data_IF_778754361203
#
_entry.id   IF_778754361203
#
_cell.length_a   1.000
_cell.length_b   1.000
_cell.length_c   1.000
_cell.angle_alpha   90.00
_cell.angle_beta   90.00
_cell.angle_gamma   90.00
#
_symmetry.space_group_name_H-M   'P 1'
#
loop_
_entity.id
_entity.type
_entity.pdbx_description
1 polymer ?
#
# COMPACT_ATOMS: atom_id res chain seq x y z
N UNK A 1 -4.79 -46.50 -12.87
CA UNK A 1 -3.66 -45.70 -13.51
C UNK A 1 -4.40 -44.50 -12.51
N UNK A 2 -3.48 -44.05 -11.74
CA UNK A 2 -3.46 -42.87 -10.81
C UNK A 2 -2.30 -42.19 -10.18
N UNK A 3 -1.25 -41.59 -10.72
CA UNK A 3 -0.55 -40.31 -10.12
C UNK A 3 0.41 -40.06 -11.01
N UNK A 4 0.04 -39.35 -11.55
CA UNK A 4 1.19 -38.52 -12.33
C UNK A 4 1.18 -36.93 -12.14
N UNK A 5 0.02 -36.42 -11.56
CA UNK A 5 -0.07 -34.86 -10.68
C UNK A 5 0.88 -34.42 -9.77
N UNK A 6 2.06 -35.34 -9.37
CA UNK A 6 2.86 -35.13 -7.98
C UNK A 6 3.60 -33.77 -8.16
N UNK A 7 3.93 -33.57 -9.20
CA UNK A 7 5.41 -32.61 -9.20
C UNK A 7 4.73 -31.15 -9.95
N UNK A 8 4.04 -30.94 -10.97
CA UNK A 8 3.46 -29.80 -11.59
C UNK A 8 2.90 -28.81 -10.34
N UNK A 9 2.44 -29.03 -9.10
CA UNK A 9 1.88 -28.76 -7.82
C UNK A 9 2.90 -28.46 -7.01
N UNK A 10 4.08 -28.83 -6.79
CA UNK A 10 5.03 -28.65 -5.72
C UNK A 10 5.89 -27.22 -6.59
N UNK A 11 6.18 -26.83 -7.71
CA UNK A 11 6.65 -26.02 -8.31
C UNK A 11 5.34 -24.65 -8.28
N UNK A 12 4.15 -24.72 -8.53
CA UNK A 12 2.92 -23.75 -8.10
C UNK A 12 3.35 -23.22 -7.15
N UNK A 13 3.35 -24.55 -6.36
CA UNK A 13 3.14 -24.08 -4.35
C UNK A 13 4.70 -23.05 -3.60
N UNK A 14 5.89 -23.70 -4.81
CA UNK A 14 6.87 -23.00 -4.60
C UNK A 14 6.68 -21.51 -5.29
N UNK A 15 6.12 -21.33 -6.50
CA UNK A 15 5.97 -20.01 -7.33
C UNK A 15 4.52 -19.48 -6.05
N UNK A 16 3.60 -19.83 -5.94
CA UNK A 16 2.64 -18.92 -5.08
C UNK A 16 3.64 -18.90 -3.41
N UNK A 17 4.14 -19.55 -2.72
CA UNK A 17 5.50 -18.93 -1.37
C UNK A 17 5.96 -17.57 -1.62
N UNK A 18 6.96 -18.04 -2.93
CA UNK A 18 8.15 -17.17 -3.30
C UNK A 18 7.41 -15.34 -3.43
N UNK A 19 5.93 -15.65 -4.29
CA UNK A 19 5.07 -14.58 -4.66
C UNK A 19 4.45 -14.04 -3.31
N UNK A 20 4.02 -14.86 -1.92
CA UNK A 20 3.76 -14.56 -0.40
C UNK A 20 4.38 -14.03 0.31
N UNK A 21 5.55 -14.38 0.24
CA UNK A 21 7.02 -13.76 1.01
C UNK A 21 7.38 -12.17 1.05
N UNK A 22 6.85 -11.53 -0.09
CA UNK A 22 7.52 -10.35 -0.04
C UNK A 22 6.04 -9.23 0.42
N UNK A 23 5.15 -9.89 1.23
CA UNK A 23 4.17 -9.34 1.96
C UNK A 23 3.34 -10.13 2.93
N UNK A 24 4.96 -9.96 3.54
CA UNK A 24 4.54 -10.68 4.92
C UNK A 24 3.94 -9.98 6.25
N UNK A 25 3.19 -10.21 7.04
CA UNK A 25 2.69 -9.89 7.80
C UNK A 25 3.58 -8.79 8.98
N UNK A 26 4.97 -9.66 9.12
CA UNK A 26 5.71 -9.34 10.10
C UNK A 26 6.55 -8.04 9.68
N UNK A 27 7.02 -7.60 7.75
CA UNK A 27 7.30 -6.37 7.67
C UNK A 27 6.14 -5.48 7.55
N UNK A 28 4.87 -5.46 7.64
CA UNK A 28 3.91 -5.10 7.59
C UNK A 28 3.91 -4.19 9.09
N UNK A 29 4.31 -5.29 9.91
CA UNK A 29 4.09 -4.71 11.66
C UNK A 29 5.46 -4.16 12.22
N UNK A 30 6.77 -4.13 11.63
CA UNK A 30 7.86 -3.81 11.89
C UNK A 30 7.78 -2.10 11.10
N UNK A 31 7.13 -1.83 10.11
CA UNK A 31 6.87 -0.66 9.57
C UNK A 31 5.58 0.09 10.22
N UNK A 32 4.96 -0.53 11.08
CA UNK A 32 3.84 -0.09 11.75
C UNK A 32 3.86 1.21 12.73
N UNK A 33 5.25 1.43 12.98
CA UNK A 33 5.86 2.48 13.74
C UNK A 33 6.33 3.26 13.37
N UNK A 34 6.88 3.33 11.84
CA UNK A 34 7.70 4.46 11.16
C UNK A 34 6.68 5.21 9.98
N UNK A 35 6.30 6.35 10.67
CA UNK A 35 5.39 6.82 9.18
C UNK A 35 6.25 7.55 7.73
N UNK A 36 7.29 6.98 7.89
CA UNK A 36 8.15 7.23 6.78
C UNK A 36 8.00 5.99 5.47
N UNK A 37 8.28 4.96 6.74
CA UNK A 37 8.72 3.35 5.97
C UNK A 37 6.61 3.31 5.84
N UNK A 38 5.70 3.70 6.47
CA UNK A 38 4.37 3.84 6.05
C UNK A 38 3.93 4.58 4.48
N UNK A 39 4.29 5.88 4.47
CA UNK A 39 4.69 6.56 3.30
C UNK A 39 5.18 5.87 1.90
N UNK A 40 6.18 5.46 1.82
CA UNK A 40 7.13 4.29 0.89
C UNK A 40 6.05 2.97 0.43
N UNK A 41 5.64 2.53 1.69
CA UNK A 41 5.01 1.43 1.21
C UNK A 41 3.60 1.78 0.53
N UNK A 42 2.92 2.84 1.03
CA UNK A 42 1.49 3.30 0.08
C UNK A 42 1.94 3.71 -1.14
N UNK A 43 3.25 4.81 -1.48
CA UNK A 43 3.99 5.17 -2.42
C UNK A 43 4.13 3.56 -3.56
N UNK A 44 4.89 2.97 -2.73
CA UNK A 44 4.86 1.70 -3.75
C UNK A 44 3.31 0.84 -4.58
N UNK A 45 2.52 1.05 -3.50
CA UNK A 45 1.42 0.76 -4.07
C UNK A 45 0.63 1.68 -5.10
N UNK A 46 0.91 2.57 -4.64
CA UNK A 46 0.58 3.91 -5.97
C UNK A 46 1.45 3.88 -7.22
N UNK A 47 2.18 4.13 -6.83
CA UNK A 47 3.63 3.55 -8.37
C UNK A 47 3.27 2.24 -8.72
N UNK A 48 2.59 1.03 -8.23
CA UNK A 48 3.24 -0.48 -8.70
C UNK A 48 4.76 -0.74 -8.81
N UNK A 49 5.35 -0.03 -7.64
CA UNK A 49 6.88 -0.82 -7.68
C UNK A 49 7.22 -1.74 -7.02
N UNK A 50 7.16 -2.81 -7.50
CA UNK A 50 7.44 -4.17 -6.55
C UNK A 50 6.73 -4.97 -6.15
N UNK A 51 5.34 -4.48 -6.14
CA UNK A 51 4.04 -4.61 -6.34
C UNK A 51 2.98 -4.19 -7.30
N UNK A 52 1.52 -4.99 -6.90
CA UNK A 52 0.45 -5.03 -7.84
C UNK A 52 0.31 -3.02 -8.02
N UNK A 53 0.03 -2.57 -8.01
CA UNK A 53 -0.56 -1.10 -8.17
C UNK A 53 -2.25 -1.48 -7.43
N UNK A 54 -2.23 -0.70 -6.68
CA UNK A 54 -3.62 -0.51 -5.69
C UNK A 54 -3.45 0.87 -5.22
N UNK A 55 -4.76 1.80 -5.28
CA UNK A 55 -5.03 2.77 -5.36
C UNK A 55 -5.71 3.11 -3.64
N UNK A 56 -6.36 1.93 -3.38
CA UNK A 56 -6.83 1.87 -2.73
C UNK A 56 -6.32 1.40 -1.39
N UNK A 57 -5.00 0.33 -1.25
CA UNK A 57 -3.75 -0.05 -0.51
C UNK A 57 -3.48 0.95 -0.55
N UNK A 58 -2.57 1.96 -0.93
CA UNK A 58 -2.17 3.00 -1.11
C UNK A 58 -2.74 3.96 -0.23
N UNK A 59 -4.01 4.32 -0.44
CA UNK A 59 -4.69 5.12 0.86
C UNK A 59 -4.28 4.82 1.73
N UNK A 60 -5.27 3.56 2.27
CA UNK A 60 -4.73 2.55 3.58
C UNK A 60 -3.31 2.99 3.90
N UNK A 61 -2.39 2.92 3.56
CA UNK A 61 -1.23 3.14 4.24
C UNK A 61 -0.80 4.55 4.42
N UNK A 62 -1.22 5.64 3.02
CA UNK A 62 -1.09 6.56 3.71
C UNK A 62 -2.27 7.58 4.85
N UNK A 63 -3.06 6.87 5.10
CA UNK A 63 -4.03 7.21 6.27
C UNK A 63 -3.35 6.56 7.48
N UNK A 64 -2.46 5.80 7.96
CA UNK A 64 -1.70 5.61 8.74
C UNK A 64 -0.42 5.94 8.89
N UNK A 65 -0.16 6.70 8.11
CA UNK A 65 0.80 7.14 8.17
C UNK A 65 0.89 8.75 8.41
N UNK A 66 -0.30 9.52 8.13
CA UNK A 66 -0.91 10.77 8.55
C UNK A 66 -1.24 11.25 9.80
N UNK A 67 -1.88 10.02 10.36
CA UNK A 67 -2.02 9.75 11.33
C UNK A 67 -0.72 9.92 12.85
N UNK A 68 -0.09 9.40 11.94
CA UNK A 68 1.57 9.62 13.05
C UNK A 68 1.90 11.00 12.62
N UNK A 69 1.45 12.02 12.02
CA UNK A 69 1.68 13.27 11.75
C UNK A 69 2.73 13.32 10.55
N UNK A 70 2.79 12.17 9.74
CA UNK A 70 4.27 12.63 8.52
C UNK A 70 3.13 13.08 7.33
N UNK A 71 4.16 14.22 6.87
CA UNK A 71 4.03 15.51 5.54
C UNK A 71 3.44 14.89 4.48
N UNK A 72 4.47 14.68 3.91
CA UNK A 72 4.53 13.94 2.74
C UNK A 72 2.97 12.90 3.13
N UNK A 73 2.71 11.85 3.56
CA UNK A 73 1.59 10.73 3.35
C UNK A 73 0.13 12.13 3.60
N UNK A 74 -0.07 12.87 4.15
CA UNK A 74 -0.64 13.87 4.21
C UNK A 74 -1.08 14.94 2.82
N UNK A 75 0.05 14.70 2.41
CA UNK A 75 0.03 15.66 0.84
C UNK A 75 -0.53 14.57 0.06
N UNK A 76 -0.38 13.40 -0.12
CA UNK A 76 -0.55 12.51 -0.65
C UNK A 76 -1.60 11.76 -0.60
N UNK A 77 -2.13 11.75 0.37
CA UNK A 77 -3.80 11.67 0.79
C UNK A 77 -4.76 12.59 0.12
N UNK A 78 -4.20 14.12 -0.01
CA UNK A 78 -4.58 15.29 -0.36
C UNK A 78 -4.77 14.61 -1.96
N UNK A 79 -3.68 14.28 -3.02
CA UNK A 79 -3.46 14.08 -4.14
C UNK A 79 -4.38 12.94 -4.78
N UNK A 80 -5.06 11.64 -3.60
CA UNK A 80 -5.92 11.29 -3.75
C UNK A 80 -7.33 11.54 -3.58
N UNK A 81 -7.55 12.34 -2.81
CA UNK A 81 -8.93 12.67 -3.00
C UNK A 81 -9.03 13.85 -4.12
N UNK A 82 -7.97 14.37 -4.55
CA UNK A 82 -8.45 15.16 -5.39
C UNK A 82 -8.47 14.28 -6.96
N UNK A 83 -7.84 13.26 -7.29
CA UNK A 83 -7.80 12.29 -8.46
C UNK A 83 -8.70 11.38 -8.48
N UNK A 84 -9.20 11.54 -7.07
CA UNK A 84 -10.20 10.18 -7.09
C UNK A 84 -9.64 8.96 -6.71
N UNK A 85 -8.50 8.83 -6.69
CA UNK A 85 -7.33 7.28 -6.33
C UNK A 85 -7.42 6.58 -5.01
N UNK A 86 -8.33 5.22 -5.48
CA UNK A 86 -8.38 4.85 -4.35
C UNK A 86 -9.43 5.28 -3.22
N UNK A 87 -10.06 6.26 -3.47
CA UNK A 87 -11.11 6.65 -3.03
C UNK A 87 -12.21 7.74 -3.93
N UNK A 88 -12.95 8.34 -3.38
CA UNK A 88 -14.25 8.91 -4.40
C UNK A 88 -13.39 10.61 -4.21
N UNK A 89 -13.30 10.86 -5.27
CA UNK A 89 -12.59 12.10 -5.28
C UNK A 89 -13.78 13.09 -4.79
N UNK A 90 -13.19 13.87 -3.95
CA UNK A 90 -13.29 14.78 -2.87
C UNK A 90 -11.98 16.34 -3.09
N UNK A 91 -12.90 17.62 -3.44
CA UNK A 91 -11.80 18.73 -3.43
C UNK A 91 -11.64 19.07 -2.02
N UNK A 92 -12.98 18.99 -1.12
CA UNK A 92 -13.10 19.83 0.10
C UNK A 92 -11.87 18.80 0.84
N UNK A 93 -12.40 17.44 0.75
CA UNK A 93 -11.59 16.76 1.92
C UNK A 93 -9.75 16.76 1.05
N UNK A 94 -9.68 16.72 0.09
CA UNK A 94 -7.90 17.21 -0.56
C UNK A 94 -7.43 18.80 0.32
N UNK A 95 -8.74 19.40 0.31
CA UNK A 95 -8.10 20.97 0.91
C UNK A 95 -7.70 20.35 2.25
N UNK A 96 -8.79 20.05 2.90
CA UNK A 96 -8.26 19.39 4.42
C UNK A 96 -6.84 18.77 4.68
N UNK A 97 -6.93 17.97 4.02
CA UNK A 97 -5.61 17.11 3.90
C UNK A 97 -4.30 18.07 3.51
N UNK A 98 -4.00 18.89 2.31
CA UNK A 98 -2.94 19.95 2.15
C UNK A 98 -2.95 20.93 3.26
N UNK A 99 -3.97 21.25 3.56
CA UNK A 99 -4.12 22.16 5.25
C UNK A 99 -3.01 21.25 6.57
N UNK A 100 -3.70 20.27 6.66
CA UNK A 100 -3.22 19.69 7.56
C UNK A 100 -1.87 19.47 7.36
N UNK A 101 -1.38 19.04 6.07
CA UNK A 101 -0.09 18.81 5.66
C UNK A 101 0.96 20.33 6.21
N UNK A 102 0.55 21.52 5.57
CA UNK A 102 1.28 22.62 6.22
C UNK A 102 1.35 23.22 7.08
N UNK A 103 0.41 22.61 8.46
CA UNK A 103 0.43 22.50 9.80
C UNK A 103 1.87 22.25 10.22
#
# INVERSE_FOLDING_TARGET
MKRFIGFIGLLFFIFFIVFTSCSDPLIKKAMSGDAEAQYLIGKSYYDGKGVKQDYDEAVHWYKAAAEQGNVQAKNALGVCYEKGQGVKQDYDEAVHWYKAAAE
#
